data_IF_713918623542
#
_entry.id   IF_713918623542
#
_cell.length_a   1.000
_cell.length_b   1.000
_cell.length_c   1.000
_cell.angle_alpha   90.00
_cell.angle_beta   90.00
_cell.angle_gamma   90.00
#
_symmetry.space_group_name_H-M   'P 1'
#
loop_
_entity.id
_entity.type
_entity.pdbx_description
1 polymer ?
#
# COMPACT_ATOMS: atom_id res chain seq x y z
N UNK A 1 35.04 16.97 4.34
CA UNK A 1 33.85 17.24 5.08
C UNK A 1 32.50 16.79 4.69
N UNK A 2 32.18 15.45 4.24
CA UNK A 2 30.99 15.33 3.73
C UNK A 2 30.02 15.33 4.95
N UNK A 3 29.23 15.88 5.25
CA UNK A 3 27.73 15.93 5.50
C UNK A 3 27.06 14.87 5.56
N UNK A 4 26.53 13.85 6.38
CA UNK A 4 26.22 12.72 6.14
C UNK A 4 24.61 13.18 6.57
N UNK A 5 23.22 13.96 6.27
CA UNK A 5 22.62 14.23 6.85
C UNK A 5 21.57 13.09 6.34
N UNK A 6 21.23 12.76 8.12
CA UNK A 6 20.05 11.49 7.77
C UNK A 6 18.89 11.94 7.47
N UNK A 7 18.04 11.61 6.61
CA UNK A 7 17.10 11.83 6.04
C UNK A 7 16.13 11.84 7.24
N UNK A 8 15.08 13.23 7.51
CA UNK A 8 13.90 12.95 8.52
C UNK A 8 12.93 11.72 8.28
N UNK A 9 13.03 11.43 9.21
CA UNK A 9 11.64 10.23 9.26
C UNK A 9 10.26 11.07 9.18
N UNK A 10 9.81 11.01 8.03
CA UNK A 10 8.13 11.55 7.86
C UNK A 10 7.16 11.29 8.92
N UNK A 11 6.60 11.96 9.70
CA UNK A 11 5.45 12.03 10.92
C UNK A 11 4.97 10.74 10.38
N UNK A 12 3.94 10.34 11.36
CA UNK A 12 3.17 9.18 11.20
C UNK A 12 1.89 9.87 11.06
N UNK A 13 0.55 9.15 9.69
CA UNK A 13 -0.50 10.19 9.59
C UNK A 13 -1.08 10.04 10.98
N UNK A 14 -1.76 10.96 11.27
CA UNK A 14 -2.88 11.02 12.70
C UNK A 14 -4.09 10.12 12.13
N UNK A 15 -5.02 10.02 13.01
CA UNK A 15 -6.06 9.84 12.76
C UNK A 15 -7.33 10.46 11.85
N UNK A 16 -6.99 12.14 12.36
CA UNK A 16 -7.69 12.87 11.61
C UNK A 16 -8.00 12.63 10.10
N UNK A 17 -6.06 12.94 9.97
CA UNK A 17 -5.91 13.12 8.69
C UNK A 17 -5.87 11.70 7.70
N UNK A 18 -5.81 10.35 8.56
CA UNK A 18 -6.35 9.10 8.50
C UNK A 18 -7.73 9.38 7.69
N UNK A 19 -8.82 9.81 8.11
CA UNK A 19 -10.11 9.77 7.72
C UNK A 19 -10.57 10.77 6.40
N UNK A 20 -9.68 11.46 6.21
CA UNK A 20 -10.08 12.36 5.13
C UNK A 20 -9.46 11.67 3.90
N UNK A 21 -7.99 11.23 4.16
CA UNK A 21 -7.62 10.57 3.09
C UNK A 21 -8.66 9.26 2.71
N UNK A 22 -8.66 8.42 3.57
CA UNK A 22 -9.77 7.57 3.33
C UNK A 22 -11.07 7.26 2.61
N UNK A 23 -12.05 8.76 3.02
CA UNK A 23 -12.75 9.67 2.22
C UNK A 23 -12.50 9.87 1.04
N UNK A 24 -11.02 10.22 0.73
CA UNK A 24 -10.92 10.93 -0.66
C UNK A 24 -10.87 9.55 -1.22
N UNK A 25 -9.93 8.30 -1.32
CA UNK A 25 -9.77 7.19 -1.40
C UNK A 25 -11.08 6.71 -2.29
N UNK A 26 -12.45 6.55 -1.15
CA UNK A 26 -13.48 6.04 -1.53
C UNK A 26 -14.09 6.40 -2.82
N UNK A 27 -14.38 8.05 -2.88
CA UNK A 27 -14.25 8.79 -4.05
C UNK A 27 -14.13 8.01 -5.42
N UNK A 28 -12.77 7.75 -5.15
CA UNK A 28 -12.33 7.58 -6.01
C UNK A 28 -11.34 6.32 -6.37
N UNK A 29 -12.69 4.99 -7.08
CA UNK A 29 -12.96 3.87 -6.93
C UNK A 29 -11.87 3.43 -8.20
N UNK A 30 -11.17 4.05 -8.95
CA UNK A 30 -10.40 3.32 -10.34
C UNK A 30 -8.77 3.36 -9.48
N UNK A 31 -8.62 3.96 -8.07
CA UNK A 31 -7.66 3.98 -7.18
C UNK A 31 -7.14 2.40 -7.12
N UNK A 32 -8.48 1.41 -6.67
CA UNK A 32 -8.63 -0.20 -6.09
C UNK A 32 -9.35 -0.77 -7.44
N UNK A 33 -8.82 -0.32 -9.18
CA UNK A 33 -9.35 -1.35 -9.95
C UNK A 33 -8.05 -1.88 -10.13
N UNK A 34 -8.20 -3.35 -10.29
CA UNK A 34 -6.65 -4.46 -10.76
C UNK A 34 -6.48 -3.73 -11.60
N UNK A 35 -6.66 -3.53 -12.91
CA UNK A 35 -6.75 -3.59 -14.22
C UNK A 35 -5.44 -2.56 -14.73
N UNK A 36 -5.04 -2.92 -14.87
CA UNK A 36 -3.40 -1.98 -15.43
C UNK A 36 -3.21 -1.96 -16.94
N UNK A 37 -3.84 -1.89 -17.57
CA UNK A 37 -4.40 -1.12 -19.14
C UNK A 37 -3.72 0.38 -19.23
N UNK A 38 -3.16 0.90 -19.91
CA UNK A 38 -2.46 1.85 -20.32
C UNK A 38 -3.22 3.40 -20.29
N UNK A 39 -4.85 3.18 -20.35
CA UNK A 39 -5.50 4.07 -19.68
C UNK A 39 -6.11 4.43 -18.32
N UNK A 40 -5.90 2.95 -17.64
CA UNK A 40 -6.43 2.73 -16.27
C UNK A 40 -4.97 3.64 -15.37
N UNK A 41 -4.25 3.07 -15.72
CA UNK A 41 -2.88 3.78 -15.38
C UNK A 41 -2.80 5.17 -15.84
N UNK A 42 -2.74 6.11 -17.00
CA UNK A 42 -3.22 7.62 -16.62
C UNK A 42 -4.53 7.86 -16.07
N UNK A 43 -5.56 6.59 -15.89
CA UNK A 43 -6.87 7.58 -15.26
C UNK A 43 -6.14 7.32 -13.24
N UNK A 44 -5.59 6.21 -13.17
CA UNK A 44 -4.92 6.24 -11.50
C UNK A 44 -4.36 7.68 -10.96
N UNK A 45 -3.21 7.63 -12.01
CA UNK A 45 -2.43 8.89 -11.81
C UNK A 45 -3.29 10.18 -11.79
N UNK A 46 -3.99 10.15 -12.68
CA UNK A 46 -5.03 11.63 -12.52
C UNK A 46 -5.68 11.74 -11.05
N UNK A 47 -6.21 10.60 -10.26
CA UNK A 47 -7.25 10.28 -9.50
C UNK A 47 -5.88 10.61 -8.38
N UNK A 48 -5.17 10.03 -8.31
CA UNK A 48 -3.97 10.22 -7.47
C UNK A 48 -3.50 11.43 -7.61
N UNK A 49 -3.71 12.36 -8.05
CA UNK A 49 -3.24 13.66 -8.14
C UNK A 49 -4.63 14.59 -7.31
N UNK A 50 -5.42 14.02 -7.52
CA UNK A 50 -6.90 14.68 -7.44
C UNK A 50 -6.94 14.80 -5.46
N UNK A 51 -6.66 12.87 -5.23
CA UNK A 51 -6.81 12.68 -3.73
C UNK A 51 -5.56 13.73 -2.98
N UNK A 52 -4.18 13.63 -3.76
CA UNK A 52 -3.45 14.52 -3.32
C UNK A 52 -3.35 16.19 -2.89
N UNK A 53 -4.11 16.53 -4.10
CA UNK A 53 -4.40 17.72 -3.90
C UNK A 53 -5.74 17.92 -2.78
N UNK A 54 -6.71 17.58 -2.94
CA UNK A 54 -7.84 17.32 -1.90
C UNK A 54 -7.02 17.20 -0.35
N UNK A 55 -6.29 16.38 -0.24
CA UNK A 55 -5.58 15.94 0.86
C UNK A 55 -4.67 16.70 1.35
N UNK A 56 -4.32 17.74 0.74
CA UNK A 56 -3.13 19.11 0.68
C UNK A 56 -4.23 20.02 1.30
N UNK A 57 -5.21 20.31 0.64
CA UNK A 57 -6.13 20.98 0.86
C UNK A 57 -7.02 21.23 2.08
N UNK A 58 -7.18 19.63 2.69
CA UNK A 58 -8.16 19.88 4.28
C UNK A 58 -6.80 20.41 4.75
N UNK A 59 -5.99 20.83 4.62
CA UNK A 59 -5.00 21.79 5.79
C UNK A 59 -4.44 21.16 7.27
N UNK A 60 -5.19 19.14 7.59
CA UNK A 60 -4.74 18.96 8.87
C UNK A 60 -3.31 18.40 9.06
N UNK A 61 -2.36 18.44 8.29
CA UNK A 61 -1.44 18.28 8.50
C UNK A 61 0.07 18.61 7.27
N UNK A 62 1.19 18.10 7.28
CA UNK A 62 2.40 18.43 6.40
C UNK A 62 1.55 18.13 4.96
N UNK A 63 2.20 18.84 3.83
CA UNK A 63 1.55 18.76 2.56
C UNK A 63 2.64 16.97 1.90
N UNK A 64 1.98 16.58 1.57
CA UNK A 64 2.23 14.98 1.17
C UNK A 64 2.10 14.76 -0.35
N UNK A 65 3.59 14.21 -1.03
CA UNK A 65 3.68 13.82 -2.26
C UNK A 65 2.82 12.95 -2.49
N UNK A 66 2.30 12.32 -3.84
CA UNK A 66 1.72 11.86 -4.50
C UNK A 66 1.92 10.14 -3.86
N UNK A 67 3.84 10.49 -4.05
CA UNK A 67 4.74 8.84 -3.84
C UNK A 67 4.51 8.51 -2.37
N UNK A 68 4.18 9.45 -0.98
CA UNK A 68 4.15 9.01 0.35
C UNK A 68 2.52 8.48 0.41
N UNK A 69 1.91 8.93 -0.35
CA UNK A 69 0.00 8.85 0.32
C UNK A 69 -0.15 7.49 -0.35
N UNK A 70 0.85 7.04 -1.53
CA UNK A 70 0.64 6.01 -2.41
C UNK A 70 1.58 4.84 -1.16
N UNK A 71 2.48 5.10 -0.90
CA UNK A 71 3.19 4.19 0.45
C UNK A 71 2.38 4.37 1.18
N UNK A 72 1.66 4.99 1.84
CA UNK A 72 0.40 5.11 3.03
C UNK A 72 -0.24 3.85 2.62
N UNK A 73 -0.58 4.40 1.14
CA UNK A 73 -2.34 3.94 0.80
C UNK A 73 -1.92 1.67 1.21
N UNK A 74 -0.56 1.82 0.01
CA UNK A 74 -0.10 0.14 0.41
C UNK A 74 0.20 -0.17 1.63
N UNK A 75 0.76 0.47 2.63
CA UNK A 75 1.23 0.14 4.16
C UNK A 75 -0.09 -0.25 4.82
N UNK A 76 -1.15 0.53 4.13
CA UNK A 76 -2.38 0.46 5.17
C UNK A 76 -3.52 -0.98 4.35
N UNK A 77 -3.15 -0.88 3.32
CA UNK A 77 -3.40 -2.91 2.53
C UNK A 77 -2.97 -3.30 3.47
N UNK A 78 -1.65 -3.62 3.59
CA UNK A 78 -0.90 -4.53 4.32
C UNK A 78 -1.45 -5.19 5.73
N UNK A 79 -1.43 -4.17 5.93
CA UNK A 79 -1.76 -4.35 7.41
C UNK A 79 -3.32 -4.25 7.91
N UNK A 80 -4.41 -3.81 7.11
CA UNK A 80 -5.33 -4.78 6.67
C UNK A 80 -5.67 -5.97 6.47
N UNK A 81 -5.20 -6.45 5.48
CA UNK A 81 -4.56 -7.87 5.07
C UNK A 81 -4.32 -8.87 6.04
N UNK A 82 -3.38 -8.31 7.12
CA UNK A 82 -2.89 -9.10 7.57
C UNK A 82 -3.81 -9.00 9.06
N UNK A 83 -4.26 -8.00 9.40
CA UNK A 83 -5.01 -7.88 10.63
C UNK A 83 -6.66 -9.01 10.24
N UNK A 84 -7.04 -8.49 9.08
CA UNK A 84 -8.49 -9.93 8.41
C UNK A 84 -7.91 -11.43 8.33
N UNK A 85 -6.42 -11.94 8.53
CA UNK A 85 -5.99 -13.04 8.47
C UNK A 85 -5.51 -13.38 9.82
N UNK A 86 -5.47 -12.50 10.72
CA UNK A 86 -5.22 -13.18 12.19
C UNK A 86 -6.92 -13.19 12.41
N UNK A 87 -7.72 -12.60 12.77
CA UNK A 87 -9.38 -12.86 12.68
C UNK A 87 -9.53 -13.63 12.39
N UNK A 88 -9.77 -14.35 10.71
CA UNK A 88 -10.18 -15.63 10.27
C UNK A 88 -9.32 -16.86 11.09
N UNK A 89 -7.96 -16.63 11.38
CA UNK A 89 -7.33 -17.52 12.26
C UNK A 89 -8.13 -17.73 13.56
N UNK A 90 -8.29 -16.84 14.38
CA UNK A 90 -8.22 -17.07 15.34
C UNK A 90 -10.19 -17.64 15.60
N UNK A 91 -10.68 -16.94 14.61
CA UNK A 91 -12.09 -17.89 14.24
C UNK A 91 -12.17 -19.37 14.42
N UNK A 92 -10.95 -19.65 13.56
CA UNK A 92 -10.81 -21.15 13.19
C UNK A 92 -10.57 -21.60 14.63
N UNK A 93 -9.65 -21.36 15.27
CA UNK A 93 -8.99 -22.14 16.55
C UNK A 93 -9.90 -22.08 18.11
N UNK A 94 -10.44 -21.51 17.76
CA UNK A 94 -11.98 -21.62 19.19
C UNK A 94 -12.66 -22.90 18.57
N UNK A 95 -12.71 -23.63 19.60
CA UNK A 95 -13.73 -24.93 19.99
C UNK A 95 -14.46 -24.71 20.73
N UNK A 96 -14.68 -23.15 21.03
CA UNK A 96 -15.54 -22.80 22.21
C UNK A 96 -15.87 -21.63 22.31
N UNK A 97 -15.99 -20.37 21.91
CA UNK A 97 -16.76 -19.54 22.70
C UNK A 97 -16.08 -17.57 23.37
N UNK A 98 -14.96 -17.86 22.31
CA UNK A 98 -14.27 -16.64 22.44
C UNK A 98 -14.93 -15.26 21.54
N UNK A 99 -15.12 -14.16 22.39
CA UNK A 99 -15.39 -12.81 21.36
C UNK A 99 -14.71 -12.44 20.17
N UNK A 100 -14.98 -11.96 19.65
CA UNK A 100 -14.10 -11.79 18.54
C UNK A 100 -13.38 -9.91 18.33
N UNK A 101 -11.77 -10.42 18.73
CA UNK A 101 -11.31 -9.30 18.44
C UNK A 101 -12.04 -7.83 18.06
N UNK A 102 -11.94 -7.01 18.55
CA UNK A 102 -12.07 -5.22 18.07
C UNK A 102 -11.34 -4.71 17.03
N UNK A 103 -11.66 -5.02 15.75
CA UNK A 103 -10.71 -4.07 15.15
C UNK A 103 -10.90 -2.64 15.06
N UNK A 104 -9.94 -1.98 14.80
CA UNK A 104 -10.25 -0.38 14.89
C UNK A 104 -10.90 -0.08 13.82
N UNK A 105 -12.28 0.77 13.81
CA UNK A 105 -13.61 1.34 13.18
C UNK A 105 -12.30 1.55 11.59
N UNK A 106 -11.08 2.47 11.71
CA UNK A 106 -10.29 2.82 10.20
C UNK A 106 -10.40 1.65 9.30
N UNK A 107 -9.87 0.53 10.05
CA UNK A 107 -9.62 -0.67 9.18
C UNK A 107 -11.01 -1.46 8.44
N UNK A 108 -12.30 -1.19 9.31
CA UNK A 108 -13.20 -1.81 8.51
C UNK A 108 -13.34 -0.64 7.31
N UNK A 109 -13.10 0.75 7.21
CA UNK A 109 -13.16 0.94 6.38
C UNK A 109 -12.14 0.78 5.17
N UNK A 110 -11.45 0.43 5.58
CA UNK A 110 -10.22 0.04 4.55
C UNK A 110 -10.86 -1.75 3.93
N UNK A 111 -10.61 -2.59 4.52
CA UNK A 111 -12.01 -3.88 4.04
C UNK A 111 -13.01 -3.89 3.28
N UNK A 112 -13.59 -2.70 3.49
CA UNK A 112 -14.69 -2.59 2.23
C UNK A 112 -14.47 -2.06 1.21
N UNK A 113 -12.98 -1.09 1.22
CA UNK A 113 -12.62 -0.46 0.18
C UNK A 113 -11.46 -1.62 -0.77
N UNK A 114 -11.26 -2.56 -0.24
CA UNK A 114 -10.18 -3.81 -0.53
C UNK A 114 -10.95 -4.88 -1.08
N UNK A 115 -11.88 -5.03 -0.82
CA UNK A 115 -12.53 -6.40 -0.27
C UNK A 115 -12.66 -7.59 -1.92
N UNK A 116 -13.05 -6.38 -3.25
CA UNK A 116 -12.61 -6.90 -4.20
C UNK A 116 -11.44 -7.93 -4.23
N UNK A 117 -9.73 -7.15 -3.77
CA UNK A 117 -8.72 -7.72 -4.03
C UNK A 117 -8.45 -9.05 -3.05
N UNK A 118 -9.28 -9.14 -1.82
CA UNK A 118 -9.50 -10.08 -0.83
C UNK A 118 -9.93 -11.27 -1.32
N UNK A 119 -11.12 -11.52 -1.88
CA UNK A 119 -11.83 -12.35 -2.31
C UNK A 119 -10.35 -13.66 -3.10
N UNK A 120 -9.50 -13.13 -3.56
CA UNK A 120 -8.37 -13.82 -3.94
C UNK A 120 -7.58 -14.70 -3.39
N UNK A 121 -7.67 -14.53 -2.08
CA UNK A 121 -6.84 -14.94 -1.04
C UNK A 121 -7.17 -15.88 -0.34
N UNK A 122 -7.75 -16.80 -0.60
CA UNK A 122 -8.15 -18.00 0.15
C UNK A 122 -7.39 -18.97 0.21
N UNK A 123 -6.43 -18.80 -0.64
CA UNK A 123 -5.41 -20.45 -1.40
C UNK A 123 -4.37 -19.56 -1.38
N UNK A 124 -3.20 -19.58 -0.47
CA UNK A 124 -1.78 -20.49 -0.48
C UNK A 124 -1.05 -19.97 0.75
N UNK A 125 -1.65 -20.92 1.90
CA UNK A 125 -0.45 -21.04 2.76
C UNK A 125 1.04 -21.38 2.36
N UNK A 126 1.63 -20.45 1.82
CA UNK A 126 2.92 -20.90 1.09
C UNK A 126 4.00 -20.02 2.39
N UNK A 127 4.52 -20.55 3.85
CA UNK A 127 5.45 -20.51 4.38
C UNK A 127 6.38 -18.78 3.61
N UNK A 128 6.17 -18.00 4.49
CA UNK A 128 7.16 -17.10 4.75
C UNK A 128 6.92 -17.30 5.95
N UNK A 129 8.37 -17.39 6.40
CA UNK A 129 8.71 -17.55 7.72
C UNK A 129 9.43 -15.60 7.76
N UNK A 130 8.85 -15.15 8.84
CA UNK A 130 8.92 -13.97 9.01
C UNK A 130 9.81 -14.13 10.35
N UNK A 131 11.31 -14.02 10.04
CA UNK A 131 12.29 -14.04 10.97
C UNK A 131 12.05 -13.34 12.50
N UNK A 132 11.61 -14.46 13.64
CA UNK A 132 11.87 -13.79 14.69
C UNK A 132 12.68 -12.69 15.13
N UNK A 133 12.32 -11.29 15.07
CA UNK A 133 13.18 -10.04 15.52
C UNK A 133 13.57 -10.68 16.60
N UNK A 134 15.01 -11.36 17.04
CA UNK A 134 15.95 -11.43 18.05
C UNK A 134 16.72 -10.28 17.95
N UNK A 135 16.69 -9.63 19.07
CA UNK A 135 17.37 -8.19 18.95
C UNK A 135 19.24 -8.18 19.23
N UNK A 136 20.29 -8.50 17.97
CA UNK A 136 21.50 -8.74 18.55
C UNK A 136 22.12 -8.28 17.21
N UNK A 137 23.17 -6.87 17.27
CA UNK A 137 24.25 -5.72 16.90
C UNK A 137 24.67 -6.59 15.70
N UNK A 138 24.81 -5.37 14.95
CA UNK A 138 25.78 -4.85 13.76
C UNK A 138 26.18 -5.67 12.40
N UNK A 139 26.68 -4.44 11.65
CA UNK A 139 27.39 -4.77 10.54
C UNK A 139 26.75 -4.91 8.94
N UNK A 140 27.12 -3.56 8.35
CA UNK A 140 27.41 -3.87 6.84
C UNK A 140 26.89 -4.65 5.79
N UNK A 141 26.10 -4.05 4.92
CA UNK A 141 27.02 -4.46 3.22
C UNK A 141 25.88 -4.22 2.36
N UNK A 142 26.47 -3.30 1.29
CA UNK A 142 25.91 -2.88 0.31
C UNK A 142 25.21 -3.61 -0.86
N UNK A 143 24.38 -3.29 -1.66
CA UNK A 143 24.53 -4.21 -3.26
C UNK A 143 23.50 -5.26 -3.25
N UNK A 144 22.27 -4.26 -4.41
CA UNK A 144 21.62 -5.08 -5.65
C UNK A 144 20.32 -5.90 -5.42
N UNK A 145 19.15 -4.69 -5.99
CA UNK A 145 18.47 -5.72 -6.95
C UNK A 145 17.96 -4.75 -7.85
N UNK A 146 18.30 -4.46 -9.14
CA UNK A 146 18.03 -3.80 -10.22
C UNK A 146 16.94 -4.77 -10.85
N UNK A 147 15.62 -4.53 -11.06
CA UNK A 147 15.07 -4.65 -12.55
C UNK A 147 13.71 -4.82 -12.64
N UNK A 148 13.62 -3.75 -13.27
CA UNK A 148 12.10 -3.88 -14.50
C UNK A 148 12.18 -2.66 -15.42
N UNK A 149 13.16 -2.72 -16.08
CA UNK A 149 13.23 -1.45 -17.24
C UNK A 149 13.28 -2.12 -18.22
N UNK A 150 12.40 -2.64 -19.00
CA UNK A 150 12.50 -3.49 -20.09
C UNK A 150 12.29 -2.15 -21.72
N UNK A 151 12.95 -2.10 -22.33
CA UNK A 151 13.40 -1.02 -23.75
C UNK A 151 12.72 -1.65 -24.72
N UNK A 152 11.45 -1.04 -25.24
CA UNK A 152 10.80 -1.53 -26.70
C UNK A 152 12.02 -1.43 -28.00
N UNK A 153 11.73 -2.61 -28.62
CA UNK A 153 12.90 -2.98 -29.91
C UNK A 153 11.83 -1.86 -30.63
N UNK A 154 12.33 -1.11 -31.21
CA UNK A 154 12.57 0.05 -32.38
C UNK A 154 12.20 -1.12 -33.54
N UNK A 155 11.34 -1.31 -34.72
CA UNK A 155 11.91 -2.05 -35.75
C UNK A 155 11.47 -0.89 -36.85
N UNK A 156 13.08 -1.01 -38.23
CA UNK A 156 13.17 0.00 -38.65
C UNK A 156 12.10 -0.29 -40.00
N UNK A 157 11.70 0.78 -40.64
CA UNK A 157 11.13 0.70 -41.59
C UNK A 157 11.99 0.11 -42.94
N UNK A 158 11.40 -1.07 -43.05
CA UNK A 158 11.93 -1.40 -44.67
C UNK A 158 11.36 -0.87 -45.85
N UNK A 159 11.87 0.18 -46.60
CA UNK A 159 11.44 0.47 -47.88
C UNK A 159 11.29 -0.83 -48.54
N UNK A 160 10.00 -1.23 -49.34
CA UNK A 160 10.57 -1.36 -50.96
C UNK A 160 9.95 -0.43 -51.78
N UNK A 161 10.48 -0.41 -52.68
CA UNK A 161 10.31 0.54 -54.00
C UNK A 161 9.50 -0.59 -55.13
#
# INVERSE_FOLDING_TARGET
MESHTATPRTSPMTAGERDIFLNLIREEKVINDRRTDRRIVVLKNHAWKRVTDGFNAAGLGPKRTIQQLKKAWERLKVKTKQDHAMLKREEKKTGGGATPPTLPEDTYKVIDLISNEMKDLCCNNDSVSIPSICPTMQASNNTVFSAIMMPLPKRKLFLFY
#
